data_IF_766712537490
#
_entry.id   IF_766712537490
#
_cell.length_a   1.000
_cell.length_b   1.000
_cell.length_c   1.000
_cell.angle_alpha   90.00
_cell.angle_beta   90.00
_cell.angle_gamma   90.00
#
_symmetry.space_group_name_H-M   'P 1'
#
loop_
_entity.id
_entity.type
_entity.pdbx_description
1 polymer ?
#
# COMPACT_ATOMS: atom_id res chain seq x y z
N UNK A 1 -23.95 13.95 2.80
CA UNK A 1 -23.34 13.53 1.69
C UNK A 1 -23.28 14.52 0.46
N UNK A 2 -22.52 14.78 -0.09
CA UNK A 2 -22.75 15.24 -1.59
C UNK A 2 -22.43 14.39 -2.76
N UNK A 3 -24.08 14.40 -3.52
CA UNK A 3 -24.20 13.61 -5.00
C UNK A 3 -23.03 13.64 -5.83
N UNK A 4 -22.64 12.65 -7.33
CA UNK A 4 -21.93 13.17 -7.78
C UNK A 4 -22.54 14.44 -8.95
N UNK A 5 -23.53 14.97 -9.30
CA UNK A 5 -24.60 16.00 -9.48
C UNK A 5 -24.25 17.29 -8.73
N UNK A 6 -23.43 17.07 -7.85
CA UNK A 6 -23.06 17.94 -6.75
C UNK A 6 -24.69 19.03 -5.47
N UNK A 7 -25.61 18.18 -5.71
CA UNK A 7 -26.79 18.12 -4.75
C UNK A 7 -26.54 17.27 -3.41
N UNK A 8 -27.43 17.78 -2.55
CA UNK A 8 -26.73 17.41 -0.86
C UNK A 8 -28.24 16.30 -0.57
N UNK A 9 -27.92 15.59 0.03
CA UNK A 9 -28.30 14.60 0.47
C UNK A 9 -27.97 14.06 2.00
N UNK A 10 -29.34 13.90 3.06
CA UNK A 10 -28.88 13.53 4.24
C UNK A 10 -29.49 12.50 4.56
N UNK A 11 -28.77 11.70 5.01
CA UNK A 11 -29.42 10.03 5.01
C UNK A 11 -29.01 9.80 7.08
N UNK A 12 -30.32 9.65 7.37
CA UNK A 12 -30.42 9.25 8.81
C UNK A 12 -29.28 7.77 8.95
N UNK A 13 -29.22 7.61 10.32
CA UNK A 13 -28.08 6.75 10.70
C UNK A 13 -28.64 6.51 12.33
N UNK A 14 -28.21 5.70 13.06
CA UNK A 14 -28.45 5.08 14.40
C UNK A 14 -26.35 5.18 14.81
N UNK A 15 -25.91 4.48 13.78
CA UNK A 15 -24.56 4.26 13.85
C UNK A 15 -23.49 4.35 12.33
N UNK A 16 -22.72 5.18 12.42
CA UNK A 16 -22.07 5.49 11.27
C UNK A 16 -20.23 4.83 11.88
N UNK A 17 -20.05 4.55 10.89
CA UNK A 17 -18.05 3.89 10.96
C UNK A 17 -17.28 4.60 10.21
N UNK A 18 -16.98 5.77 10.23
CA UNK A 18 -15.67 6.57 9.27
C UNK A 18 -14.25 6.09 9.44
N UNK A 19 -14.14 5.47 8.40
CA UNK A 19 -12.86 5.22 8.29
C UNK A 19 -11.72 5.99 7.79
N UNK A 20 -10.80 6.89 8.37
CA UNK A 20 -9.71 7.23 7.93
C UNK A 20 -8.71 6.50 6.89
N UNK A 21 -8.18 7.63 5.77
CA UNK A 21 -6.97 6.96 5.34
C UNK A 21 -6.07 6.52 6.10
N UNK A 22 -4.99 5.53 5.77
CA UNK A 22 -4.24 5.33 6.69
C UNK A 22 -2.78 6.20 6.02
N UNK A 23 -2.22 6.27 7.08
CA UNK A 23 -1.38 6.85 7.22
C UNK A 23 0.08 6.48 8.19
N UNK A 24 1.28 6.19 8.26
CA UNK A 24 2.08 6.06 8.49
C UNK A 24 2.40 6.74 10.45
N UNK A 25 2.89 5.95 11.18
CA UNK A 25 3.03 6.34 12.09
C UNK A 25 4.40 7.37 12.10
N UNK A 26 4.45 8.62 13.15
CA UNK A 26 5.62 9.32 13.38
C UNK A 26 6.48 8.96 14.12
N UNK A 27 7.82 7.74 13.30
CA UNK A 27 8.59 7.23 13.53
C UNK A 27 9.55 7.53 13.32
N UNK A 28 10.78 8.01 14.54
CA UNK A 28 12.64 8.73 13.97
C UNK A 28 13.24 7.18 14.18
N UNK A 29 13.99 7.56 13.02
CA UNK A 29 15.20 6.34 12.48
C UNK A 29 16.45 6.74 12.76
N UNK A 30 17.00 6.51 13.73
CA UNK A 30 19.12 6.73 13.86
C UNK A 30 19.38 5.85 13.52
N UNK A 31 21.20 5.71 12.45
CA UNK A 31 22.21 4.86 12.73
C UNK A 31 22.85 4.82 14.05
N UNK A 32 24.09 3.78 14.04
CA UNK A 32 24.99 3.94 15.05
C UNK A 32 25.30 4.60 15.55
N UNK A 33 25.59 5.79 15.19
CA UNK A 33 26.48 7.00 15.21
C UNK A 33 25.47 8.11 16.27
N UNK A 34 24.04 7.75 15.87
CA UNK A 34 23.26 8.66 16.27
C UNK A 34 23.06 9.74 15.51
N UNK A 35 22.45 9.61 14.15
CA UNK A 35 22.24 10.57 13.21
C UNK A 35 21.13 10.42 12.89
N UNK A 36 20.40 11.40 12.39
CA UNK A 36 19.16 11.25 12.00
C UNK A 36 18.55 10.37 10.51
N UNK A 37 18.37 9.01 10.19
CA UNK A 37 18.15 8.61 8.77
C UNK A 37 16.63 8.63 8.25
N UNK A 38 15.88 9.10 9.18
CA UNK A 38 14.20 9.17 9.06
C UNK A 38 13.72 9.22 7.45
N UNK A 39 14.89 9.83 6.95
CA UNK A 39 14.37 10.57 5.82
C UNK A 39 14.38 9.80 4.71
N UNK A 40 15.24 8.82 5.07
CA UNK A 40 16.20 7.50 4.57
C UNK A 40 15.21 5.85 4.22
N UNK A 41 14.52 6.24 5.69
CA UNK A 41 13.79 4.87 5.76
C UNK A 41 12.13 5.51 5.71
N UNK A 42 11.57 6.53 6.05
CA UNK A 42 10.19 6.88 6.01
C UNK A 42 10.27 8.02 4.56
N UNK A 43 9.08 7.72 3.34
CA UNK A 43 8.18 9.11 3.34
C UNK A 43 7.49 10.08 3.82
N UNK A 44 7.07 11.17 3.28
CA UNK A 44 6.88 12.34 3.84
C UNK A 44 4.86 11.59 4.68
N UNK A 45 4.34 10.22 4.28
CA UNK A 45 3.58 9.72 4.53
C UNK A 45 3.44 8.81 5.75
N UNK A 46 4.72 9.25 6.05
CA UNK A 46 5.36 7.59 7.12
C UNK A 46 5.23 6.44 7.63
N UNK A 47 4.89 5.86 5.61
CA UNK A 47 5.33 4.49 5.58
C UNK A 47 6.92 4.57 5.29
N UNK A 48 7.23 3.25 4.95
CA UNK A 48 8.78 3.15 4.59
C UNK A 48 9.03 2.87 3.43
N UNK A 49 10.00 3.37 2.80
CA UNK A 49 10.69 3.08 1.80
C UNK A 49 11.24 1.79 1.42
N UNK A 50 11.15 1.46 0.20
CA UNK A 50 11.21 0.21 -0.20
C UNK A 50 11.96 0.27 -1.60
N UNK A 51 12.23 -1.05 -2.42
CA UNK A 51 12.59 -1.17 -3.09
C UNK A 51 11.78 -0.12 -4.99
N UNK A 52 11.12 1.14 -4.79
CA UNK A 52 10.29 1.59 -5.37
C UNK A 52 10.65 2.98 -6.46
N UNK A 53 10.45 3.48 -7.44
CA UNK A 53 10.65 4.53 -7.88
C UNK A 53 9.72 5.77 -6.87
N UNK A 54 10.04 6.83 -6.39
CA UNK A 54 9.59 7.66 -5.66
C UNK A 54 10.20 9.33 -6.23
N UNK A 55 10.45 9.14 -7.65
CA UNK A 55 10.51 10.26 -8.16
C UNK A 55 9.66 11.49 -8.53
N UNK A 56 8.49 11.00 -8.31
CA UNK A 56 7.09 11.57 -8.29
C UNK A 56 6.56 12.03 -9.83
N UNK A 57 6.75 11.00 -10.74
CA UNK A 57 6.88 11.31 -11.89
C UNK A 57 4.98 11.77 -12.49
N UNK A 58 4.73 12.49 -13.19
CA UNK A 58 3.47 12.69 -13.97
C UNK A 58 2.69 11.18 -14.48
N UNK A 59 1.33 10.95 -14.34
CA UNK A 59 0.49 9.68 -14.25
C UNK A 59 0.88 8.93 -15.90
N UNK A 60 0.96 9.78 -17.00
CA UNK A 60 1.78 9.66 -18.37
C UNK A 60 2.92 8.79 -18.24
N UNK A 61 3.81 8.74 -16.97
CA UNK A 61 5.17 8.23 -17.50
C UNK A 61 4.96 7.04 -16.02
N UNK A 62 4.06 6.43 -15.79
CA UNK A 62 3.92 5.54 -14.64
C UNK A 62 3.86 4.35 -15.11
N UNK A 63 5.00 3.33 -14.78
CA UNK A 63 5.09 2.06 -15.41
C UNK A 63 4.89 0.72 -13.92
N UNK A 64 4.93 -0.35 -14.65
CA UNK A 64 5.10 -1.39 -13.42
C UNK A 64 6.10 -1.55 -13.16
N UNK A 65 7.32 -0.86 -13.55
CA UNK A 65 8.61 -1.37 -12.65
C UNK A 65 8.97 -0.31 -11.93
N UNK A 66 7.79 0.82 -11.41
CA UNK A 66 8.16 1.71 -10.59
C UNK A 66 7.29 1.14 -8.88
N UNK A 67 7.18 -0.09 -8.81
CA UNK A 67 6.41 -0.64 -8.34
C UNK A 67 7.70 -1.52 -7.25
N UNK A 68 7.48 -1.67 -5.83
CA UNK A 68 8.27 -2.67 -5.76
C UNK A 68 8.40 -4.13 -5.68
N UNK A 69 9.66 -4.88 -5.31
CA UNK A 69 9.66 -6.10 -5.84
C UNK A 69 10.15 -7.00 -5.05
N UNK A 70 11.12 -6.49 -4.17
CA UNK A 70 11.74 -7.16 -3.02
C UNK A 70 11.41 -6.37 -1.87
N UNK A 71 10.98 -5.33 -1.69
CA UNK A 71 10.66 -4.56 -0.18
C UNK A 71 11.62 -4.62 0.39
N UNK A 72 12.26 -4.07 0.24
CA UNK A 72 13.61 -3.69 0.79
C UNK A 72 14.10 -2.19 0.69
N UNK A 73 14.51 -1.75 1.74
CA UNK A 73 15.03 -0.47 2.08
C UNK A 73 16.37 -0.32 0.90
N UNK A 74 16.14 0.94 0.01
CA UNK A 74 17.34 1.51 -0.98
C UNK A 74 18.80 1.44 -0.38
N UNK A 75 18.44 2.06 0.81
CA UNK A 75 19.97 2.96 1.75
C UNK A 75 20.35 1.13 2.79
N UNK A 76 19.14 0.74 3.13
CA UNK A 76 19.52 -0.12 4.19
C UNK A 76 18.64 -1.63 3.75
N UNK A 77 19.43 -1.89 3.09
CA UNK A 77 19.27 -3.65 2.74
C UNK A 77 18.98 -4.53 3.82
N UNK A 78 19.04 -4.25 5.03
CA UNK A 78 18.78 -4.88 6.20
C UNK A 78 17.21 -4.85 6.35
N UNK A 79 16.72 -3.63 6.11
CA UNK A 79 15.39 -3.27 6.55
C UNK A 79 14.26 -3.65 5.63
N UNK A 80 13.12 -4.36 6.07
CA UNK A 80 11.85 -4.73 4.88
C UNK A 80 10.84 -3.82 5.71
N UNK A 81 9.90 -3.49 4.75
CA UNK A 81 8.30 -2.91 4.86
C UNK A 81 7.76 -3.88 4.11
N UNK A 82 6.84 -4.46 4.48
CA UNK A 82 5.86 -5.17 3.98
C UNK A 82 3.97 -5.07 4.11
N UNK A 83 3.35 -5.39 3.13
CA UNK A 83 1.71 -4.76 3.41
C UNK A 83 1.43 -3.67 3.52
N UNK A 84 0.74 -3.23 4.52
CA UNK A 84 0.67 -1.71 4.35
C UNK A 84 1.73 -0.72 5.44
N UNK A 85 3.13 -0.97 5.32
CA UNK A 85 3.95 -0.74 6.00
C UNK A 85 4.83 -0.26 4.79
N UNK A 86 5.03 -0.82 3.42
CA UNK A 86 5.75 0.14 2.57
C UNK A 86 4.88 1.43 2.11
N UNK A 87 5.42 2.50 1.90
CA UNK A 87 4.91 3.73 1.15
C UNK A 87 4.86 3.20 -0.46
N UNK A 88 3.73 3.70 -0.95
CA UNK A 88 3.46 3.37 -2.19
C UNK A 88 3.89 4.45 -3.47
N UNK A 89 4.64 4.08 -4.21
CA UNK A 89 5.43 5.44 -5.02
C UNK A 89 4.18 6.14 -5.79
N UNK A 90 3.04 5.81 -5.97
CA UNK A 90 2.36 6.66 -6.49
C UNK A 90 0.97 5.96 -6.46
N UNK A 91 -0.39 6.74 -6.72
CA UNK A 91 -1.57 5.48 -6.99
C UNK A 91 -1.80 4.85 -7.90
N UNK A 92 -2.50 4.12 -8.21
CA UNK A 92 -3.14 2.91 -9.17
C UNK A 92 -4.26 3.15 -10.33
N UNK A 93 -4.15 4.87 -9.79
CA UNK A 93 -4.86 5.51 -11.30
C UNK A 93 -4.81 6.98 -11.00
N UNK A 94 -5.48 7.33 -12.05
CA UNK A 94 -5.79 9.21 -12.46
C UNK A 94 -6.25 9.49 -10.92
N UNK A 95 -5.93 10.04 -10.38
CA UNK A 95 -7.19 10.76 -9.05
C UNK A 95 -8.22 11.48 -10.27
N UNK A 96 -9.49 11.54 -8.78
CA UNK A 96 -10.59 12.27 -9.27
C UNK A 96 -11.06 13.40 -8.37
N UNK A 97 -11.92 14.00 -8.58
CA UNK A 97 -12.29 15.10 -7.32
C UNK A 97 -13.46 14.94 -7.66
N UNK A 98 -14.38 14.78 -6.37
CA UNK A 98 -15.62 14.95 -5.71
C UNK A 98 -16.41 16.39 -6.63
N UNK A 99 -17.11 16.48 -6.35
CA UNK A 99 -18.24 17.84 -6.65
C UNK A 99 -17.78 19.11 -5.94
N UNK A 100 -17.31 18.67 -4.62
CA UNK A 100 -16.43 19.31 -3.23
C UNK A 100 -15.11 20.24 -3.30
N UNK A 101 -14.54 19.30 -4.46
CA UNK A 101 -13.17 19.44 -4.88
C UNK A 101 -12.07 18.18 -4.14
N UNK A 102 -12.48 17.76 -3.04
CA UNK A 102 -12.60 16.63 -2.57
C UNK A 102 -11.16 15.83 -3.64
N UNK A 103 -9.89 15.60 -3.32
CA UNK A 103 -9.41 14.59 -4.07
C UNK A 103 -9.54 13.18 -3.59
N UNK A 104 -9.35 12.55 -4.36
CA UNK A 104 -10.06 10.60 -3.84
C UNK A 104 -8.79 9.89 -4.83
N UNK A 105 -7.88 9.66 -4.45
CA UNK A 105 -6.40 9.02 -4.89
C UNK A 105 -6.55 7.47 -4.72
N UNK A 106 -6.92 6.61 -5.59
CA UNK A 106 -6.95 4.99 -5.26
C UNK A 106 -5.55 4.55 -4.69
N UNK A 107 -5.30 4.02 -3.50
CA UNK A 107 -4.37 3.15 -2.84
C UNK A 107 -4.49 1.99 -3.21
N UNK A 108 -2.86 1.41 -3.27
CA UNK A 108 -2.40 -0.18 -3.76
C UNK A 108 -3.72 -0.88 -2.69
N UNK A 109 -3.74 -1.86 -3.39
CA UNK A 109 -4.06 -3.33 -2.52
C UNK A 109 -3.26 -3.64 -1.53
N UNK A 110 -3.57 -3.18 -0.21
CA UNK A 110 -2.13 -4.05 0.45
C UNK A 110 -3.16 -4.48 1.42
N UNK A 111 -4.17 -5.36 0.99
CA UNK A 111 -4.36 -6.54 1.55
C UNK A 111 -3.97 -7.90 2.22
N UNK A 112 -4.77 -8.72 3.00
CA UNK A 112 -4.40 -10.48 3.62
C UNK A 112 -3.00 -10.78 2.50
N UNK A 113 -3.62 -10.93 0.89
CA UNK A 113 -3.26 -11.93 -0.04
C UNK A 113 -1.92 -11.12 -0.46
N UNK A 114 -1.75 -9.89 -0.89
CA UNK A 114 -0.27 -9.45 -1.08
C UNK A 114 0.50 -9.44 -0.16
N UNK A 115 -0.23 -9.10 1.17
CA UNK A 115 0.47 -9.06 2.47
C UNK A 115 1.58 -10.16 2.63
N UNK A 116 0.49 -11.15 2.68
CA UNK A 116 1.53 -12.58 2.84
C UNK A 116 2.06 -12.68 1.78
N UNK A 117 1.88 -12.69 0.61
CA UNK A 117 3.34 -12.79 -0.42
C UNK A 117 4.14 -11.93 0.13
N UNK A 118 4.25 -10.75 -0.09
CA UNK A 118 5.34 -9.96 0.43
C UNK A 118 6.19 -10.31 1.91
N UNK A 119 5.11 -11.00 2.64
CA UNK A 119 5.99 -11.03 4.25
C UNK A 119 6.86 -12.63 4.01
N UNK A 120 6.26 -13.29 3.02
CA UNK A 120 7.13 -14.47 2.59
C UNK A 120 8.03 -14.46 2.37
N UNK A 121 8.17 -13.48 1.23
CA UNK A 121 9.40 -12.95 0.40
C UNK A 121 10.69 -12.55 1.11
N UNK A 122 9.98 -11.54 2.26
CA UNK A 122 10.79 -11.04 3.02
C UNK A 122 12.03 -12.22 4.00
N UNK A 123 10.70 -13.02 4.41
CA UNK A 123 11.31 -14.17 5.34
C UNK A 123 12.13 -15.09 4.42
N UNK A 124 11.69 -15.35 3.37
CA UNK A 124 12.63 -16.41 2.20
C UNK A 124 14.06 -15.71 2.11
N UNK A 125 13.95 -13.96 2.06
CA UNK A 125 15.10 -13.39 1.70
C UNK A 125 15.87 -13.11 3.38
N UNK A 126 15.35 -12.81 4.29
CA UNK A 126 15.73 -13.01 5.42
C UNK A 126 16.77 -14.10 5.95
N UNK A 127 16.38 -14.93 5.73
CA UNK A 127 16.83 -16.47 5.81
C UNK A 127 18.16 -16.91 4.68
N UNK A 128 17.75 -15.90 3.58
CA UNK A 128 19.03 -16.31 2.59
C UNK A 128 20.21 -15.77 2.67
N UNK A 129 19.90 -14.33 4.05
CA UNK A 129 21.36 -13.49 4.25
C UNK A 129 21.58 -14.11 5.65
N UNK A 130 21.02 -14.99 6.41
CA UNK A 130 21.39 -15.22 7.71
C UNK A 130 22.15 -16.20 7.08
N UNK A 131 22.38 -17.26 6.34
CA UNK A 131 22.59 -18.19 5.93
C UNK A 131 24.10 -18.17 4.79
N UNK A 132 23.86 -17.25 3.76
CA UNK A 132 24.91 -17.24 2.97
C UNK A 132 25.55 -15.98 2.84
N UNK A 133 25.11 -14.79 4.23
CA UNK A 133 25.58 -13.45 4.22
C UNK A 133 25.13 -12.42 3.21
N UNK A 134 25.21 -10.97 3.71
CA UNK A 134 24.53 -10.01 2.65
C UNK A 134 24.19 -9.78 1.23
N UNK A 135 25.40 -10.87 0.36
CA UNK A 135 25.80 -10.99 -0.57
C UNK A 135 24.46 -11.97 -1.70
N UNK A 136 23.89 -12.31 -0.11
CA UNK A 136 22.33 -13.55 -0.70
C UNK A 136 21.46 -12.39 -2.16
N UNK A 137 21.31 -13.61 -3.01
CA UNK A 137 19.64 -13.25 -3.36
C UNK A 137 18.66 -12.87 -2.71
N UNK A 138 17.89 -11.91 -3.22
CA UNK A 138 16.89 -11.18 -2.72
C UNK A 138 15.24 -11.83 -3.36
N UNK A 139 14.60 -12.77 -2.90
CA UNK A 139 13.24 -13.46 -3.29
C UNK A 139 12.70 -12.04 -4.18
N UNK A 140 11.73 -12.07 -5.11
CA UNK A 140 11.00 -10.96 -5.37
C UNK A 140 9.57 -11.29 -5.97
N UNK A 141 8.68 -10.60 -5.60
CA UNK A 141 7.15 -10.80 -6.58
C UNK A 141 6.65 -9.22 -6.87
N UNK A 142 6.75 -8.69 -7.89
CA UNK A 142 6.44 -7.57 -8.03
C UNK A 142 5.20 -7.36 -7.77
N UNK A 143 4.92 -5.80 -6.80
CA UNK A 143 2.97 -5.56 -6.62
C UNK A 143 3.04 -5.55 -7.81
N UNK A 144 2.81 -4.69 -8.48
CA UNK A 144 2.45 -4.37 -10.30
C UNK A 144 1.41 -5.94 -10.59
N UNK A 145 2.21 -7.10 -10.30
CA UNK A 145 2.11 -8.47 -10.67
C UNK A 145 0.92 -9.31 -9.51
N UNK A 146 0.69 -8.63 -8.30
CA UNK A 146 -0.09 -9.01 -7.17
C UNK A 146 -1.10 -8.25 -7.46
N UNK A 147 -2.59 -8.94 -7.47
CA UNK A 147 -3.97 -9.03 -7.86
C UNK A 147 -4.54 -8.76 -6.46
N UNK A 148 -5.65 -8.23 -5.88
CA UNK A 148 -6.39 -8.56 -4.71
C UNK A 148 -7.87 -8.87 -5.39
N UNK A 149 -8.28 -10.19 -4.02
CA UNK A 149 -9.67 -10.17 -4.39
C UNK A 149 -10.43 -10.21 -2.93
N UNK A 150 -11.07 -9.06 -2.77
CA UNK A 150 -12.15 -8.98 -1.86
C UNK A 150 -13.50 -9.67 -2.06
N UNK A 151 -14.10 -10.25 -1.40
CA UNK A 151 -15.28 -10.40 -1.66
C UNK A 151 -15.99 -10.09 0.11
N UNK A 152 -17.15 -9.30 -0.39
CA UNK A 152 -18.19 -8.69 0.97
C UNK A 152 -19.58 -9.57 0.75
N UNK A 153 -20.25 -9.88 1.66
CA UNK A 153 -21.36 -10.33 2.19
C UNK A 153 -22.22 -9.41 3.04
N UNK A 154 -23.54 -9.58 2.64
CA UNK A 154 -24.17 -8.89 3.42
C UNK A 154 -25.46 -9.81 3.58
N UNK A 155 -26.81 -9.88 4.86
CA UNK A 155 -27.58 -10.59 4.71
C UNK A 155 -28.07 -12.17 5.65
N UNK A 156 -28.60 -12.18 6.06
CA UNK A 156 -28.61 -13.44 7.42
C UNK A 156 -29.69 -14.66 6.17
N UNK A 157 -28.74 -15.52 6.71
CA UNK A 157 -29.22 -17.32 5.83
C UNK A 157 -28.49 -17.58 4.60
N UNK A 158 -29.38 -18.50 4.17
CA UNK A 158 -28.63 -19.19 3.07
C UNK A 158 -29.94 -18.74 1.56
N UNK A 159 -30.77 -17.89 2.04
CA UNK A 159 -31.86 -17.63 0.69
C UNK A 159 -31.75 -16.19 1.35
N UNK A 160 -31.22 -15.10 1.71
CA UNK A 160 -31.52 -13.36 1.96
C UNK A 160 -29.45 -13.14 1.78
N UNK A 161 -29.46 -13.04 1.46
CA UNK A 161 -28.09 -12.22 1.27
C UNK A 161 -27.20 -12.04 -0.20
N UNK A 162 -26.75 -11.03 -0.20
CA UNK A 162 -26.24 -10.16 -1.16
C UNK A 162 -24.72 -10.48 -1.32
N UNK A 163 -24.06 -10.59 -2.40
CA UNK A 163 -22.49 -10.53 -2.34
C UNK A 163 -22.16 -9.78 -3.47
N UNK A 164 -20.89 -9.24 -3.40
CA UNK A 164 -20.00 -7.98 -3.94
C UNK A 164 -18.69 -8.92 -4.07
N UNK A 165 -18.07 -8.83 -5.01
CA UNK A 165 -16.91 -9.06 -5.10
C UNK A 165 -15.94 -7.99 -5.99
N UNK A 166 -15.06 -7.46 -5.82
CA UNK A 166 -13.81 -6.53 -6.24
C UNK A 166 -12.93 -7.31 -6.61
N UNK A 167 -11.90 -7.07 -7.83
CA UNK A 167 -10.14 -7.78 -8.18
C UNK A 167 -9.90 -6.18 -8.32
N UNK A 168 -8.90 -6.38 -7.91
CA UNK A 168 -7.97 -4.59 -8.32
C UNK A 168 -6.36 -5.58 -8.72
N UNK A 169 -5.72 -4.78 -9.57
CA UNK A 169 -4.73 -4.98 -10.28
C UNK A 169 -3.49 -3.79 -10.09
N UNK A 170 -2.61 -3.31 -9.69
CA UNK A 170 -1.74 -2.36 -9.71
C UNK A 170 -1.06 -1.99 -11.12
N UNK A 171 -1.18 -1.06 -12.00
CA UNK A 171 -0.68 -0.84 -13.22
C UNK A 171 0.87 -0.82 -13.25
#
# INVERSE_FOLDING_TARGET
YEQVDGTKDVLAFDFAMLLPPFRGVDLQAFNKAGEDISSEIFAPSGFMKVDADYSGKPYEEWKASDWPSTYRNPSYPNIFAVGIAFAPPHQISKPRKSPNGTLIAPAPPRTGMPSGIMGKLAVLTIKELLNKGPQAESHSASMAKMGAACVASSGSGLTQGSAAAMTMFPI
#
